data_IF_580471542087
#
_entry.id   IF_580471542087
#
_cell.length_a   1.000
_cell.length_b   1.000
_cell.length_c   1.000
_cell.angle_alpha   90.00
_cell.angle_beta   90.00
_cell.angle_gamma   90.00
#
_symmetry.space_group_name_H-M   'P 1'
#
loop_
_entity.id
_entity.type
_entity.pdbx_description
1 polymer ?
#
# COMPACT_ATOMS: atom_id res chain seq x y z
N UNK A 1 9.79 -1.32 12.78
CA UNK A 1 8.71 -2.73 11.98
C UNK A 1 8.22 -1.79 10.84
N UNK A 2 8.33 -0.82 9.92
CA UNK A 2 8.46 -1.00 8.85
C UNK A 2 9.00 0.65 8.43
N UNK A 3 9.35 0.61 7.25
CA UNK A 3 10.46 1.46 6.51
C UNK A 3 9.55 3.06 6.38
N UNK A 4 10.14 4.09 6.07
CA UNK A 4 9.95 5.30 6.69
C UNK A 4 8.90 5.96 5.15
N UNK A 5 8.48 4.92 3.91
CA UNK A 5 7.20 4.77 3.79
C UNK A 5 6.48 3.66 3.40
N UNK A 6 5.94 3.35 5.05
CA UNK A 6 4.87 2.30 5.09
C UNK A 6 5.28 1.09 4.64
N UNK A 7 6.24 0.59 4.00
CA UNK A 7 6.60 -0.67 3.94
C UNK A 7 6.72 -1.49 5.17
N UNK A 8 6.43 -2.55 4.83
CA UNK A 8 7.30 -4.09 6.19
C UNK A 8 8.87 -3.88 6.17
N UNK A 9 9.38 -4.41 6.67
CA UNK A 9 10.62 -4.64 6.58
C UNK A 9 10.76 -5.99 6.06
N UNK A 10 12.18 -6.00 4.50
CA UNK A 10 11.93 -7.16 3.83
C UNK A 10 12.87 -7.35 2.50
N UNK A 11 12.85 -7.80 1.49
CA UNK A 11 13.55 -7.85 0.98
C UNK A 11 12.99 -8.36 -0.94
N UNK A 12 13.90 -7.97 -1.85
CA UNK A 12 13.32 -8.12 -3.43
C UNK A 12 13.67 -9.20 -3.72
N UNK A 13 13.18 -10.38 -4.33
CA UNK A 13 13.76 -11.69 -4.69
C UNK A 13 13.81 -11.57 -6.18
N UNK A 14 14.91 -12.09 -6.47
CA UNK A 14 14.49 -11.64 -8.33
C UNK A 14 15.46 -13.07 -8.90
N UNK A 15 13.72 -13.80 -9.81
CA UNK A 15 14.31 -14.99 -10.31
C UNK A 15 14.50 -14.90 -11.92
N UNK A 16 15.88 -15.16 -12.20
CA UNK A 16 16.64 -15.39 -13.62
C UNK A 16 16.57 -16.77 -14.23
N UNK A 17 15.60 -16.57 -15.44
CA UNK A 17 15.37 -18.05 -16.16
C UNK A 17 16.02 -17.94 -17.76
N UNK A 18 17.53 -18.05 -18.20
CA UNK A 18 17.51 -17.05 -19.53
C UNK A 18 17.92 -15.80 -19.71
N UNK A 19 17.03 -15.58 -20.38
CA UNK A 19 16.29 -14.10 -20.49
C UNK A 19 15.21 -13.15 -19.67
N UNK A 20 14.49 -14.67 -19.38
CA UNK A 20 13.10 -14.27 -18.37
C UNK A 20 13.70 -13.32 -16.82
N UNK A 21 13.25 -12.25 -16.79
CA UNK A 21 13.29 -11.93 -15.20
C UNK A 21 11.92 -11.51 -14.70
N UNK A 22 11.82 -12.60 -13.26
CA UNK A 22 10.86 -12.53 -12.16
C UNK A 22 10.98 -11.99 -11.06
N UNK A 23 10.32 -11.10 -10.36
CA UNK A 23 10.76 -10.80 -9.42
C UNK A 23 9.55 -10.58 -8.31
N UNK A 24 9.82 -10.24 -7.13
CA UNK A 24 8.25 -10.15 -5.79
C UNK A 24 8.94 -9.06 -4.78
N UNK A 25 8.73 -8.85 -4.20
CA UNK A 25 9.16 -8.21 -2.69
C UNK A 25 8.40 -9.39 -1.59
N UNK A 26 9.49 -10.04 -0.97
CA UNK A 26 9.34 -10.66 0.33
C UNK A 26 9.36 -10.23 1.45
N UNK A 27 7.69 -9.47 2.24
CA UNK A 27 8.36 -8.83 3.74
C UNK A 27 8.30 -10.10 4.61
N UNK A 28 9.28 -9.69 6.05
CA UNK A 28 9.68 -10.18 6.72
C UNK A 28 8.51 -10.46 7.50
N UNK A 29 8.37 -11.97 7.44
CA UNK A 29 7.41 -12.48 8.87
C UNK A 29 5.96 -12.38 8.06
N UNK A 30 5.66 -11.85 6.97
CA UNK A 30 4.38 -12.04 6.39
C UNK A 30 4.56 -13.08 5.24
N UNK A 31 3.28 -13.45 4.52
CA UNK A 31 3.48 -13.85 3.74
C UNK A 31 3.23 -13.25 2.44
N UNK A 32 4.27 -13.80 1.32
CA UNK A 32 4.16 -13.35 0.11
C UNK A 32 3.04 -12.12 -0.82
N UNK A 33 2.01 -13.21 -0.54
CA UNK A 33 0.92 -12.14 -1.04
C UNK A 33 0.09 -11.23 -0.20
N UNK A 34 1.17 -10.53 1.11
CA UNK A 34 0.62 -9.07 1.37
C UNK A 34 1.72 -8.38 0.52
N UNK A 35 1.06 -7.85 -0.35
CA UNK A 35 1.71 -6.61 -1.31
C UNK A 35 1.74 -5.54 -0.89
N UNK A 36 0.13 -5.23 -0.23
CA UNK A 36 -0.50 -4.07 0.30
C UNK A 36 -0.97 -3.81 2.05
N UNK A 37 -0.85 -2.49 1.98
CA UNK A 37 -1.78 -2.32 2.80
C UNK A 37 -3.31 -1.22 2.89
N UNK A 38 -4.24 -1.34 3.46
CA UNK A 38 -5.40 -0.40 3.31
C UNK A 38 -5.47 0.44 4.36
N UNK A 39 -6.27 1.63 4.46
CA UNK A 39 -6.79 2.65 5.78
C UNK A 39 -8.12 3.17 5.18
N UNK A 40 -8.77 3.51 5.87
CA UNK A 40 -10.25 3.77 5.44
C UNK A 40 -10.22 4.40 6.85
N UNK A 41 -10.27 5.75 6.33
CA UNK A 41 -10.32 7.37 7.11
C UNK A 41 -11.91 7.55 6.98
N UNK A 42 -12.76 7.63 8.32
CA UNK A 42 -14.35 8.74 8.12
C UNK A 42 -13.70 9.87 8.42
N UNK A 43 -14.01 10.45 7.48
CA UNK A 43 -13.82 12.23 7.15
C UNK A 43 -15.46 12.71 7.25
N UNK A 44 -16.22 13.91 7.60
CA UNK A 44 -17.62 14.03 8.07
C UNK A 44 -18.44 13.88 7.60
N UNK A 45 -18.50 13.94 6.06
CA UNK A 45 -19.34 13.29 4.68
C UNK A 45 -19.12 12.42 3.49
N UNK A 46 -17.69 11.59 3.88
CA UNK A 46 -17.07 10.83 2.98
C UNK A 46 -16.51 9.85 3.31
N UNK A 47 -15.75 8.78 3.42
CA UNK A 47 -14.85 8.27 3.74
C UNK A 47 -13.50 7.84 2.28
N UNK A 48 -12.66 8.17 3.34
CA UNK A 48 -11.18 8.00 2.08
C UNK A 48 -10.30 7.00 1.95
N UNK A 49 -10.55 6.24 1.08
CA UNK A 49 -9.82 4.63 1.20
C UNK A 49 -7.99 5.36 0.43
N UNK A 50 -6.98 4.64 1.35
CA UNK A 50 -5.70 5.07 0.86
C UNK A 50 -5.16 3.82 0.92
N UNK A 51 -4.54 3.24 -0.04
CA UNK A 51 -3.91 1.94 -0.47
C UNK A 51 -2.56 1.83 -0.18
N UNK A 52 -1.46 1.80 0.49
CA UNK A 52 -0.18 1.23 0.18
C UNK A 52 0.48 0.16 -0.17
N UNK A 53 0.66 0.27 -1.58
CA UNK A 53 1.44 -0.94 -2.70
C UNK A 53 2.41 -1.15 -2.60
N UNK A 54 3.29 -2.27 -1.97
CA UNK A 54 4.42 -2.63 -2.34
C UNK A 54 5.43 -2.91 -2.97
N UNK A 55 6.49 -2.94 -3.97
CA UNK A 55 6.98 -3.00 -4.86
C UNK A 55 6.27 -2.61 -6.41
N UNK A 56 5.80 -1.85 -6.31
CA UNK A 56 4.43 -1.26 -7.15
C UNK A 56 5.59 -0.72 -8.23
N UNK A 57 4.76 -1.12 -9.14
CA UNK A 57 5.69 -0.71 -11.44
C UNK A 57 4.62 -0.16 -11.69
N UNK A 58 4.79 0.85 -12.78
CA UNK A 58 3.91 1.72 -13.63
C UNK A 58 3.14 0.69 -14.44
N UNK A 59 3.37 -0.94 -14.82
CA UNK A 59 3.05 -1.58 -15.47
C UNK A 59 1.63 -2.65 -14.50
N UNK A 60 1.48 -2.41 -13.00
CA UNK A 60 0.71 -2.66 -12.36
C UNK A 60 -0.79 -1.93 -12.54
N UNK A 61 -1.99 -2.82 -12.34
CA UNK A 61 -3.29 -2.33 -11.90
C UNK A 61 -3.59 -2.02 -10.37
N UNK A 62 -4.16 -1.11 -10.13
CA UNK A 62 -4.85 -1.41 -8.72
C UNK A 62 -5.84 -0.54 -8.46
N UNK A 63 -7.09 -1.84 -8.77
CA UNK A 63 -8.51 -1.32 -8.63
C UNK A 63 -9.38 -1.59 -7.03
N UNK A 64 -10.18 -0.94 -7.36
CA UNK A 64 -11.19 -0.89 -6.01
C UNK A 64 -12.47 -1.20 -6.27
N UNK A 65 -12.50 -1.80 -5.32
CA UNK A 65 -14.41 -2.09 -5.04
C UNK A 65 -15.11 -1.36 -4.06
N UNK A 66 -16.38 -1.34 -4.20
CA UNK A 66 -17.87 -0.73 -2.44
C UNK A 66 -18.54 -1.59 -3.03
N UNK A 67 -18.47 -2.20 -1.84
CA UNK A 67 -19.66 -3.00 -1.22
C UNK A 67 -19.95 -3.94 -2.53
N UNK A 68 -18.66 -4.74 -3.17
CA UNK A 68 -18.86 -5.33 -4.37
C UNK A 68 -18.83 -4.66 -5.94
N UNK A 69 -18.87 -3.52 -6.13
CA UNK A 69 -19.47 -2.85 -7.15
C UNK A 69 -17.86 -2.35 -7.68
N UNK A 70 -17.03 -2.60 -8.72
CA UNK A 70 -16.29 -2.30 -9.36
C UNK A 70 -15.92 -0.51 -9.56
N UNK A 71 -15.24 0.23 -9.02
CA UNK A 71 -15.55 1.30 -9.18
C UNK A 71 -13.78 2.09 -10.25
N UNK A 72 -13.22 0.83 -10.55
CA UNK A 72 -12.09 1.28 -11.47
C UNK A 72 -10.52 0.92 -10.40
N UNK A 73 -9.84 1.99 -11.47
CA UNK A 73 -8.23 1.69 -11.36
C UNK A 73 -8.44 3.12 -10.49
N UNK A 74 -7.40 2.93 -9.14
CA UNK A 74 -7.29 3.83 -8.14
C UNK A 74 -6.30 4.98 -8.91
N UNK A 75 -6.42 6.68 -8.49
CA UNK A 75 -5.34 7.47 -8.51
C UNK A 75 -4.56 7.28 -7.62
N UNK A 76 -3.29 7.37 -8.27
CA UNK A 76 -1.88 7.32 -7.82
C UNK A 76 -1.50 9.09 -6.69
N UNK A 77 -1.19 8.79 -5.43
CA UNK A 77 -1.04 10.45 -5.02
C UNK A 77 0.58 10.24 -4.05
N UNK A 78 1.28 11.44 -4.38
CA UNK A 78 2.07 11.50 -3.64
C UNK A 78 1.67 11.76 -1.77
N UNK A 79 2.38 11.04 -1.24
CA UNK A 79 2.18 11.13 0.45
C UNK A 79 2.89 10.69 1.21
N UNK A 80 2.80 10.79 2.61
CA UNK A 80 3.17 10.06 3.69
C UNK A 80 2.02 9.04 4.09
N UNK A 81 2.84 8.03 4.12
CA UNK A 81 1.97 6.52 4.51
C UNK A 81 1.62 7.10 6.01
N UNK A 82 0.44 6.79 6.25
CA UNK A 82 -0.13 6.77 7.35
C UNK A 82 0.05 6.15 8.77
N UNK A 83 0.73 4.82 8.93
CA UNK A 83 1.37 4.23 9.81
C UNK A 83 2.59 4.49 9.88
N UNK A 84 3.51 4.71 8.62
CA UNK A 84 4.79 5.56 9.05
C UNK A 84 4.44 7.44 9.76
N UNK A 85 3.73 8.02 9.27
CA UNK A 85 3.40 8.99 10.27
C UNK A 85 3.37 9.37 11.49
N UNK A 86 2.68 8.23 11.66
CA UNK A 86 2.07 7.61 13.44
C UNK A 86 3.48 7.33 14.18
N UNK A 87 4.59 6.26 13.65
CA UNK A 87 5.42 6.12 13.68
C UNK A 87 6.62 6.54 14.37
N UNK A 88 7.15 7.64 13.02
CA UNK A 88 7.91 8.37 13.22
C UNK A 88 8.09 10.01 13.08
N UNK A 89 6.67 10.78 13.20
CA UNK A 89 6.33 11.75 13.21
C UNK A 89 6.16 12.35 14.56
N UNK A 90 7.73 13.15 15.00
CA UNK A 90 7.77 13.94 16.02
C UNK A 90 8.73 14.05 16.79
N UNK A 91 8.83 15.31 17.76
CA UNK A 91 10.24 15.42 17.95
C UNK A 91 11.02 14.16 19.39
N UNK A 92 10.62 13.15 19.57
CA UNK A 92 10.35 11.87 20.29
C UNK A 92 10.40 10.75 19.66
N UNK A 93 10.29 10.48 18.25
CA UNK A 93 9.87 9.29 17.86
C UNK A 93 10.50 9.56 16.38
N UNK A 94 11.10 8.22 15.99
CA UNK A 94 10.76 6.77 16.86
C UNK A 94 11.62 7.52 17.85
N UNK A 95 11.21 6.37 19.45
CA UNK A 95 11.85 6.28 20.43
C UNK A 95 12.99 5.75 20.78
N UNK A 96 14.67 6.50 20.50
CA UNK A 96 16.18 5.89 20.78
C UNK A 96 16.46 6.03 19.18
N UNK A 97 15.70 6.73 17.93
CA UNK A 97 16.20 7.23 16.64
C UNK A 97 15.53 8.25 16.15
N UNK A 98 15.51 9.42 16.93
CA UNK A 98 14.50 10.54 16.60
C UNK A 98 14.62 11.41 15.26
N UNK A 99 15.98 10.71 14.68
CA UNK A 99 16.37 11.42 13.31
C UNK A 99 15.45 10.54 12.07
N UNK A 100 15.16 9.23 12.21
CA UNK A 100 14.17 8.70 11.17
C UNK A 100 13.03 9.18 11.44
N UNK A 101 12.38 10.19 9.59
CA UNK A 101 10.82 10.86 9.81
C UNK A 101 10.60 10.07 8.59
N UNK A 102 9.03 10.50 8.54
CA UNK A 102 8.17 9.12 7.61
C UNK A 102 8.90 10.06 6.18
N UNK A 103 8.83 9.16 4.90
CA UNK A 103 9.28 9.56 3.60
C UNK A 103 8.15 9.94 2.79
N UNK A 104 7.87 11.07 1.87
CA UNK A 104 6.60 11.11 1.14
C UNK A 104 7.61 9.70 -0.36
N UNK A 105 6.02 9.27 -0.14
CA UNK A 105 6.30 7.85 -1.50
C UNK A 105 4.96 8.22 -3.08
N UNK A 106 5.69 7.91 -3.56
CA UNK A 106 4.54 8.14 -4.81
C UNK A 106 3.87 6.10 -4.81
N UNK A 107 3.74 5.21 -3.78
CA UNK A 107 3.28 4.15 -4.59
C UNK A 107 2.12 4.44 -3.26
N UNK A 108 1.07 5.15 -2.95
CA UNK A 108 0.12 5.67 -2.56
C UNK A 108 -1.04 5.95 -3.74
N UNK A 109 -2.15 4.88 -3.55
CA UNK A 109 -3.39 5.14 -4.14
C UNK A 109 -4.77 5.59 -3.94
N UNK A 110 -5.62 6.65 -3.84
CA UNK A 110 -6.07 7.04 -2.41
C UNK A 110 -8.01 7.14 -3.77
N UNK A 111 -8.59 6.78 -2.95
CA UNK A 111 -10.34 6.97 -3.29
C UNK A 111 -11.03 8.09 -2.54
N UNK A 112 -11.88 8.41 -2.85
CA UNK A 112 -13.14 9.09 -1.76
C UNK A 112 -14.64 8.20 -2.29
N UNK A 113 -15.25 7.97 -1.64
CA UNK A 113 -17.13 7.37 -1.39
C UNK A 113 -17.49 7.96 -0.33
N UNK A 114 -19.14 7.46 -0.58
CA UNK A 114 -19.82 7.86 0.30
C UNK A 114 -19.28 7.10 1.64
N UNK A 115 -20.25 8.08 3.02
CA UNK A 115 -20.07 7.08 4.28
C UNK A 115 -20.74 5.91 4.31
N UNK A 116 -21.99 5.65 3.54
CA UNK A 116 -22.94 4.54 3.70
C UNK A 116 -22.30 3.16 3.45
N UNK A 117 -20.59 2.94 2.62
CA UNK A 117 -20.10 1.89 2.15
C UNK A 117 -19.53 1.44 3.74
N UNK A 118 -19.73 0.07 3.31
CA UNK A 118 -19.40 -0.82 4.42
C UNK A 118 -18.40 -1.70 4.11
N UNK A 119 -17.96 -2.40 2.94
CA UNK A 119 -16.91 -3.26 2.78
C UNK A 119 -16.56 -2.99 1.45
N UNK A 120 -14.98 -2.51 1.40
CA UNK A 120 -13.89 -1.47 0.86
C UNK A 120 -12.81 -3.25 0.58
N UNK A 121 -12.65 -3.00 -0.80
CA UNK A 121 -11.83 -3.92 -1.31
C UNK A 121 -10.68 -3.36 -2.32
N UNK A 122 -9.22 -3.98 -2.02
CA UNK A 122 -9.07 -3.25 -3.24
C UNK A 122 -8.33 -4.36 -3.89
N UNK A 123 -7.84 -4.62 -5.10
CA UNK A 123 -7.01 -5.33 -5.69
C UNK A 123 -5.78 -5.14 -6.56
N UNK A 124 -4.86 -5.27 -6.34
CA UNK A 124 -3.23 -4.84 -6.84
C UNK A 124 -3.24 -6.53 -8.15
N UNK A 125 -2.61 -5.78 -9.31
CA UNK A 125 -2.54 -6.85 -10.36
C UNK A 125 -1.16 -6.93 -10.49
N UNK A 126 0.09 -7.32 -10.04
CA UNK A 126 1.45 -7.14 -10.60
C UNK A 126 1.45 -7.20 -12.40
N UNK A 127 2.70 -6.76 -12.97
CA UNK A 127 3.27 -7.26 -14.10
C UNK A 127 2.59 -8.64 -15.00
N UNK A 128 3.22 -9.24 -13.69
CA UNK A 128 3.22 -10.91 -14.09
C UNK A 128 1.96 -11.56 -13.91
N UNK A 129 0.74 -10.64 -14.05
CA UNK A 129 -0.89 -11.09 -13.55
C UNK A 129 -0.69 -11.62 -12.11
N UNK A 130 0.25 -11.59 -11.28
CA UNK A 130 -0.14 -12.12 -9.71
C UNK A 130 -0.97 -11.18 -9.09
N UNK A 131 -2.26 -11.79 -8.42
CA UNK A 131 -3.37 -10.86 -7.42
C UNK A 131 -2.88 -10.91 -6.39
N UNK A 132 -3.33 -9.59 -5.73
CA UNK A 132 -2.92 -9.55 -3.98
C UNK A 132 -4.38 -8.76 -3.76
N UNK A 133 -4.93 -9.17 -2.51
CA UNK A 133 -6.11 -8.62 -2.34
C UNK A 133 -6.06 -8.35 -0.92
N UNK A 134 -6.49 -6.80 -0.55
CA UNK A 134 -6.63 -6.26 0.63
C UNK A 134 -8.35 -5.61 0.98
N UNK A 135 -8.95 -6.19 2.07
CA UNK A 135 -10.15 -5.55 2.30
C UNK A 135 -10.62 -4.82 3.92
N UNK A 136 -11.11 -4.47 3.91
CA UNK A 136 -11.92 -3.81 5.54
C UNK A 136 -13.74 -3.70 5.75
#
# INVERSE_FOLDING_TARGET
PICEDGTPSGYGVYEVNGTDLKWYYQPTGLERTNQLRIYVDELTNQKRLIANVWNWDPQWKVEYFLDGKSMGEMEIQKGFDPMSVTLFKGDKLPMGRTFAEPKMTEHLFMAHFEPSIKKVKVVVTDRFGEKFTAEA
#
